data_IF_173626789607
#
_entry.id   IF_173626789607
#
_cell.length_a   1.000
_cell.length_b   1.000
_cell.length_c   1.000
_cell.angle_alpha   90.00
_cell.angle_beta   90.00
_cell.angle_gamma   90.00
#
_symmetry.space_group_name_H-M   'P 1'
#
loop_
_entity.id
_entity.type
_entity.pdbx_description
1 polymer ?
#
# COMPACT_ATOMS: atom_id res chain seq x y z
N UNK A 1 10.49 6.28 -28.44
CA UNK A 1 9.89 5.10 -28.38
C UNK A 1 10.84 4.03 -28.20
N UNK A 2 10.35 3.32 -26.88
CA UNK A 2 11.04 2.56 -26.05
C UNK A 2 10.30 1.53 -25.60
N UNK A 3 10.83 0.09 -25.54
CA UNK A 3 10.08 -1.19 -25.84
C UNK A 3 10.12 -1.74 -24.03
N UNK A 4 9.15 -2.15 -24.22
CA UNK A 4 8.91 -3.32 -22.56
C UNK A 4 10.11 -3.86 -22.40
N UNK A 5 10.08 -3.75 -21.07
CA UNK A 5 11.04 -5.10 -20.43
C UNK A 5 10.01 -5.40 -19.26
N UNK A 6 9.19 -6.87 -19.60
CA UNK A 6 8.96 -7.47 -18.39
C UNK A 6 10.00 -8.55 -18.26
N UNK A 7 10.42 -8.02 -17.17
CA UNK A 7 11.37 -9.38 -16.23
C UNK A 7 10.54 -9.69 -15.11
N UNK A 8 9.86 -10.86 -15.49
CA UNK A 8 9.54 -12.14 -14.71
C UNK A 8 10.58 -12.71 -14.65
N UNK A 9 11.64 -12.36 -13.34
CA UNK A 9 12.59 -13.40 -12.93
C UNK A 9 12.21 -13.39 -11.47
N UNK A 10 11.94 -14.78 -10.92
CA UNK A 10 11.43 -14.74 -9.54
C UNK A 10 11.79 -13.55 -8.66
N UNK A 11 11.24 -13.11 -8.15
CA UNK A 11 10.98 -11.81 -7.58
C UNK A 11 11.10 -13.08 -6.21
N UNK A 12 11.59 -13.34 -5.39
CA UNK A 12 10.73 -14.12 -3.70
C UNK A 12 9.50 -13.47 -3.76
N UNK A 13 8.36 -14.00 -3.74
CA UNK A 13 7.15 -13.40 -3.57
C UNK A 13 7.11 -13.14 -2.26
N UNK A 14 7.06 -11.93 -2.23
CA UNK A 14 6.97 -11.41 -0.47
C UNK A 14 5.77 -12.31 -0.10
N UNK A 15 5.72 -12.68 0.74
CA UNK A 15 4.58 -13.71 1.26
C UNK A 15 3.73 -12.40 2.52
N UNK A 16 2.54 -11.53 1.73
CA UNK A 16 1.82 -10.53 2.49
C UNK A 16 1.32 -11.08 4.05
N UNK A 17 1.93 -12.42 4.36
CA UNK A 17 1.31 -13.14 5.65
C UNK A 17 2.77 -13.38 6.56
N UNK A 18 4.01 -12.88 5.83
CA UNK A 18 5.18 -12.65 6.42
C UNK A 18 5.11 -11.77 8.03
N UNK A 19 5.50 -12.32 8.87
CA UNK A 19 5.51 -11.48 10.31
C UNK A 19 6.65 -10.61 10.04
N UNK A 20 7.47 -11.19 9.32
CA UNK A 20 8.90 -9.42 9.62
C UNK A 20 8.76 -8.72 8.57
N UNK A 21 7.55 -8.37 8.22
CA UNK A 21 7.11 -7.29 7.20
C UNK A 21 6.93 -6.00 8.26
N UNK A 22 8.04 -5.21 8.01
CA UNK A 22 7.25 -3.81 8.58
C UNK A 22 7.35 -2.64 7.88
N UNK A 23 6.46 -1.67 8.38
CA UNK A 23 6.77 -0.41 7.33
C UNK A 23 8.29 0.47 7.18
N UNK A 24 8.35 0.61 6.21
CA UNK A 24 9.60 1.11 5.30
C UNK A 24 8.98 2.45 5.05
N UNK A 25 7.70 2.78 4.55
CA UNK A 25 7.62 4.14 3.95
C UNK A 25 6.02 4.18 4.38
N UNK A 26 5.52 5.64 4.58
CA UNK A 26 3.88 5.40 4.90
C UNK A 26 3.74 7.09 4.27
N UNK A 27 2.09 7.59 4.04
CA UNK A 27 2.07 9.04 3.66
C UNK A 27 0.68 9.04 3.57
N UNK A 28 0.10 9.44 5.16
CA UNK A 28 -1.61 10.29 4.97
C UNK A 28 -1.81 11.37 5.22
N UNK A 29 -0.83 11.95 4.72
CA UNK A 29 -0.83 13.20 3.96
C UNK A 29 -1.24 13.56 2.38
N UNK A 30 -1.96 13.88 2.08
CA UNK A 30 -2.67 14.00 0.63
C UNK A 30 -2.07 15.06 -0.13
N UNK A 31 -1.29 16.61 0.76
CA UNK A 31 -0.02 17.15 0.11
C UNK A 31 0.99 16.44 -0.10
N UNK A 32 1.34 15.60 0.44
CA UNK A 32 2.98 14.71 0.40
C UNK A 32 2.80 14.11 -1.21
N UNK A 33 3.78 13.94 -2.12
CA UNK A 33 4.26 13.43 -2.97
C UNK A 33 4.93 12.08 -2.72
N UNK A 34 4.73 11.04 -3.77
CA UNK A 34 4.97 10.15 -3.46
C UNK A 34 6.65 9.76 -3.79
N UNK A 35 7.14 10.74 -4.46
CA UNK A 35 8.73 10.94 -4.34
C UNK A 35 9.52 11.64 -3.38
N UNK A 36 8.93 12.60 -2.91
CA UNK A 36 9.01 13.17 -1.30
C UNK A 36 9.10 11.81 -0.20
N UNK A 37 7.66 11.16 0.01
CA UNK A 37 7.47 10.35 0.51
C UNK A 37 8.65 8.90 0.89
N UNK A 38 9.00 8.59 -0.31
CA UNK A 38 9.53 7.23 -0.80
C UNK A 38 11.29 7.54 -0.38
N UNK A 39 11.82 9.43 -0.94
CA UNK A 39 13.15 9.49 -0.69
C UNK A 39 13.05 10.25 0.78
N UNK A 40 11.91 10.32 1.51
CA UNK A 40 12.26 10.09 2.82
C UNK A 40 12.33 8.57 3.59
N UNK A 41 12.02 7.54 3.10
CA UNK A 41 11.94 6.11 3.62
C UNK A 41 13.45 5.78 3.37
N UNK A 42 13.91 6.34 2.52
CA UNK A 42 15.39 5.56 1.85
C UNK A 42 16.31 6.23 2.68
N UNK A 43 16.11 7.77 3.21
CA UNK A 43 17.05 8.57 4.05
C UNK A 43 17.22 7.80 5.07
N UNK A 44 18.84 7.20 5.47
CA UNK A 44 18.79 6.87 6.79
C UNK A 44 18.62 7.76 8.24
N UNK A 45 19.02 8.73 7.37
CA UNK A 45 18.84 9.95 9.02
C UNK A 45 17.59 10.35 9.00
N UNK A 46 15.93 10.18 7.94
CA UNK A 46 15.17 10.48 8.32
C UNK A 46 14.22 8.82 8.95
N UNK A 47 14.43 7.80 8.25
CA UNK A 47 13.81 6.98 8.85
C UNK A 47 14.60 5.62 9.49
N UNK A 48 14.46 5.20 10.45
CA UNK A 48 15.06 3.95 11.49
C UNK A 48 15.24 2.76 10.28
N UNK A 49 14.13 2.45 9.82
CA UNK A 49 14.41 1.23 8.79
C UNK A 49 13.50 1.94 7.15
N UNK A 50 15.22 1.20 6.60
CA UNK A 50 15.69 1.95 5.52
C UNK A 50 15.06 1.42 4.08
N UNK A 51 13.63 2.29 3.56
CA UNK A 51 13.41 1.57 1.79
C UNK A 51 14.12 0.97 1.19
N UNK A 52 13.98 -0.06 0.46
CA UNK A 52 15.13 -0.12 -0.42
C UNK A 52 14.04 -0.19 -1.74
N UNK A 53 14.58 0.78 -2.64
CA UNK A 53 13.58 0.48 -3.94
C UNK A 53 13.61 -0.73 -5.16
N UNK A 54 14.62 -0.88 -4.91
CA UNK A 54 14.77 -1.97 -6.07
C UNK A 54 13.99 -3.35 -5.67
N UNK A 55 13.77 -4.24 -4.12
CA UNK A 55 13.17 -4.84 -3.39
C UNK A 55 11.19 -4.57 -3.71
N UNK A 56 10.90 -5.83 -3.51
CA UNK A 56 9.42 -5.51 -3.29
C UNK A 56 8.83 -5.30 -1.97
N UNK A 57 7.75 -4.22 -2.12
CA UNK A 57 7.10 -4.25 -1.26
C UNK A 57 5.71 -4.87 -0.64
N UNK A 58 5.44 -4.85 -0.14
CA UNK A 58 3.59 -4.85 0.27
C UNK A 58 2.80 -4.05 0.52
N UNK A 59 2.55 -3.25 -0.53
CA UNK A 59 1.82 -1.98 -0.70
C UNK A 59 0.23 -1.93 -0.19
N UNK A 60 0.29 -0.95 0.90
CA UNK A 60 -1.25 -1.07 1.40
C UNK A 60 -1.78 0.36 1.18
N UNK A 61 -2.92 -0.16 0.88
CA UNK A 61 -3.58 1.39 0.95
C UNK A 61 -4.92 1.02 2.05
N UNK A 62 -4.88 2.55 2.77
CA UNK A 62 -6.01 3.01 3.71
C UNK A 62 -7.36 3.41 3.45
N UNK A 63 -8.11 2.72 3.65
CA UNK A 63 -10.07 3.34 2.99
C UNK A 63 -10.65 3.38 4.44
N UNK A 64 -11.54 4.16 4.43
CA UNK A 64 -12.72 3.97 4.90
C UNK A 64 -14.35 4.53 4.12
N UNK A 65 -14.69 2.86 3.82
CA UNK A 65 -15.98 2.62 3.33
C UNK A 65 -17.59 2.47 3.80
N UNK A 66 -18.42 2.92 3.34
CA UNK A 66 -20.08 2.59 3.82
C UNK A 66 -19.46 0.99 4.15
N UNK A 67 -20.47 0.44 5.26
CA UNK A 67 -20.22 -1.36 5.44
C UNK A 67 -20.69 -2.01 4.20
N UNK A 68 -21.57 -1.68 3.76
CA UNK A 68 -22.83 -2.02 2.53
C UNK A 68 -22.00 -2.09 1.51
N UNK A 69 -20.90 -1.34 1.18
CA UNK A 69 -20.31 -1.16 0.19
C UNK A 69 -18.57 -2.02 0.01
N UNK A 70 -17.80 -2.39 1.18
CA UNK A 70 -16.90 -3.24 1.42
C UNK A 70 -16.96 -4.34 0.54
N UNK A 71 -17.51 -4.99 0.31
CA UNK A 71 -17.47 -6.21 -0.55
C UNK A 71 -17.74 -6.06 -1.89
N UNK A 72 -18.32 -5.10 -2.10
CA UNK A 72 -18.23 -4.17 -3.25
C UNK A 72 -17.38 -4.19 -4.00
N UNK A 73 -16.32 -3.41 -3.26
CA UNK A 73 -14.65 -3.05 -3.39
C UNK A 73 -13.95 -4.10 -3.51
N UNK A 74 -14.11 -5.44 -2.01
CA UNK A 74 -13.23 -6.46 -2.15
C UNK A 74 -13.39 -7.39 -3.57
N UNK A 75 -14.60 -7.14 -4.25
CA UNK A 75 -14.95 -8.04 -6.10
C UNK A 75 -14.13 -6.76 -6.50
N UNK A 76 -14.50 -5.97 -6.80
CA UNK A 76 -14.05 -5.07 -7.65
C UNK A 76 -12.54 -5.00 -7.75
N UNK A 77 -11.56 -5.32 -6.84
CA UNK A 77 -10.27 -4.70 -6.69
C UNK A 77 -9.58 -6.47 -6.55
N UNK A 78 -10.34 -7.11 -6.37
CA UNK A 78 -9.87 -8.85 -6.54
C UNK A 78 -9.40 -9.16 -7.63
N UNK A 79 -9.95 -8.29 -8.95
CA UNK A 79 -9.90 -8.58 -10.40
C UNK A 79 -8.49 -7.95 -10.65
N UNK A 80 -8.44 -7.10 -10.43
CA UNK A 80 -6.91 -5.94 -10.36
C UNK A 80 -5.65 -6.76 -9.08
N UNK A 81 -5.94 -7.53 -8.76
CA UNK A 81 -4.78 -8.35 -8.00
C UNK A 81 -4.63 -7.73 -6.42
N UNK A 82 -5.71 -7.26 -6.18
CA UNK A 82 -5.34 -6.65 -4.19
C UNK A 82 -6.06 -7.57 -3.60
N UNK A 83 -5.81 -7.85 -2.51
CA UNK A 83 -6.42 -8.54 -1.77
C UNK A 83 -6.36 -8.05 -0.33
N UNK A 84 -7.40 -8.29 0.78
CA UNK A 84 -7.78 -7.57 1.91
C UNK A 84 -6.67 -8.11 2.67
N UNK A 85 -5.88 -6.67 3.55
CA UNK A 85 -4.97 -6.87 4.60
C UNK A 85 -6.02 -7.26 6.09
N UNK A 86 -4.77 -7.99 6.47
CA UNK A 86 -4.98 -8.12 7.54
C UNK A 86 -4.83 -6.89 8.58
N UNK A 87 -5.49 -6.37 8.85
CA UNK A 87 -5.54 -5.43 10.26
C UNK A 87 -4.64 -5.74 11.42
N UNK A 88 -3.36 -5.52 11.77
CA UNK A 88 -2.90 -6.10 13.15
C UNK A 88 -3.32 -5.64 14.34
N UNK A 89 -3.75 -4.18 14.18
CA UNK A 89 -5.05 -3.52 15.07
C UNK A 89 -6.48 -3.86 14.30
N UNK A 90 -7.39 -4.83 13.87
CA UNK A 90 -8.70 -5.10 13.76
C UNK A 90 -9.45 -5.01 14.54
N UNK A 91 -9.61 -3.66 15.67
CA UNK A 91 -10.72 -3.52 16.60
C UNK A 91 -10.68 -1.82 16.75
N UNK A 92 -10.43 -1.04 15.98
CA UNK A 92 -10.93 -0.02 15.47
C UNK A 92 -12.06 -0.11 14.89
N UNK A 93 -13.63 0.27 15.76
CA UNK A 93 -14.73 -0.24 15.53
C UNK A 93 -15.59 0.78 14.51
N UNK A 94 -16.61 0.53 13.55
CA UNK A 94 -17.38 0.67 12.61
C UNK A 94 -17.58 2.26 13.12
N UNK A 95 -17.14 3.01 13.55
CA UNK A 95 -17.80 4.38 14.07
C UNK A 95 -18.74 4.72 12.73
N UNK A 96 -19.31 6.29 13.20
CA UNK A 96 -19.94 6.92 12.87
C UNK A 96 -19.22 7.27 10.90
N UNK A 97 -17.82 7.15 10.95
CA UNK A 97 -17.26 7.67 9.83
C UNK A 97 -16.61 6.53 8.76
N UNK A 98 -17.28 5.15 9.32
CA UNK A 98 -17.25 4.35 7.64
C UNK A 98 -16.49 2.83 8.55
N UNK A 99 -16.77 1.48 7.48
CA UNK A 99 -15.77 0.61 8.10
C UNK A 99 -14.22 1.02 6.94
N UNK A 100 -13.14 0.60 8.39
CA UNK A 100 -11.89 0.69 7.58
C UNK A 100 -11.77 -0.46 6.81
N UNK A 101 -11.00 -0.68 6.19
CA UNK A 101 -10.59 -1.19 4.78
C UNK A 101 -9.15 -1.47 4.25
N UNK A 102 -8.45 -2.57 4.70
CA UNK A 102 -6.95 -2.06 4.02
C UNK A 102 -7.08 -2.90 2.56
N UNK A 103 -6.51 -3.09 1.25
CA UNK A 103 -6.42 -3.22 0.08
C UNK A 103 -4.60 -2.90 0.01
N UNK A 104 -4.32 -4.91 -0.15
CA UNK A 104 -3.27 -4.49 -0.26
C UNK A 104 -2.95 -5.63 -1.47
N UNK A 105 -1.35 -5.11 -2.26
CA UNK A 105 -0.56 -5.83 -3.57
C UNK A 105 1.16 -5.93 -2.92
N UNK A 106 1.45 -6.94 -3.75
CA UNK A 106 3.26 -6.83 -3.41
C UNK A 106 3.45 -6.02 -4.97
N UNK A 107 4.30 -5.57 -5.63
CA UNK A 107 5.41 -4.36 -6.12
C UNK A 107 6.64 -3.76 -5.54
N UNK A 108 7.15 -3.70 -7.07
CA UNK A 108 8.19 -2.95 -6.77
C UNK A 108 7.76 -1.68 -7.05
N UNK A 109 7.93 -0.29 -5.94
CA UNK A 109 7.74 0.44 -5.98
C UNK A 109 8.47 1.81 -6.47
N UNK A 110 7.81 2.84 -7.06
CA UNK A 110 8.51 3.85 -7.68
C UNK A 110 7.75 5.19 -7.42
N UNK A 111 7.84 6.52 -7.78
CA UNK A 111 7.41 7.74 -7.59
C UNK A 111 6.10 7.64 -8.42
N UNK A 112 5.97 7.27 -9.30
CA UNK A 112 4.93 7.12 -10.42
C UNK A 112 3.94 6.43 -10.42
N UNK A 113 4.18 4.99 -10.28
CA UNK A 113 3.47 4.04 -9.81
C UNK A 113 2.64 4.14 -8.88
N UNK A 114 3.33 4.43 -7.48
CA UNK A 114 3.03 5.13 -6.29
C UNK A 114 1.52 6.04 -6.56
N UNK A 115 2.01 7.08 -6.67
CA UNK A 115 1.06 7.70 -7.39
C UNK A 115 -0.28 7.83 -8.04
N UNK A 116 0.04 6.96 -9.02
CA UNK A 116 -0.90 5.99 -10.08
C UNK A 116 -2.07 5.02 -9.71
N UNK A 117 -1.37 4.58 -8.55
CA UNK A 117 -2.31 3.43 -7.85
C UNK A 117 -3.02 4.21 -6.31
N UNK A 118 -2.33 5.07 -5.42
CA UNK A 118 -2.90 6.41 -4.47
C UNK A 118 -3.92 6.84 -5.87
N UNK A 119 -4.61 7.43 -6.37
CA UNK A 119 -5.21 8.09 -7.19
C UNK A 119 -6.44 7.04 -8.01
N UNK A 120 -5.94 6.19 -8.18
CA UNK A 120 -6.82 5.11 -8.55
C UNK A 120 -7.93 4.48 -7.20
N UNK A 121 -6.69 4.19 -6.43
CA UNK A 121 -7.25 3.87 -4.52
C UNK A 121 -8.58 5.49 -4.21
N UNK A 122 -8.26 6.30 -4.55
CA UNK A 122 -9.12 7.45 -4.13
C UNK A 122 -10.29 7.73 -4.98
N UNK A 123 -10.10 7.55 -5.92
CA UNK A 123 -11.29 7.23 -7.33
C UNK A 123 -12.32 5.84 -6.99
N UNK A 124 -11.49 4.47 -6.62
CA UNK A 124 -12.16 3.55 -5.98
C UNK A 124 -13.18 3.90 -4.96
N UNK A 125 -12.71 4.01 -4.15
CA UNK A 125 -12.86 4.66 -2.50
C UNK A 125 -14.32 5.81 -2.83
N UNK A 126 -13.99 6.95 -3.65
CA UNK A 126 -14.88 7.83 -3.69
C UNK A 126 -16.32 7.61 -4.46
N UNK A 127 -16.14 6.59 -5.21
CA UNK A 127 -17.83 6.09 -6.31
C UNK A 127 -18.23 5.30 -5.43
N UNK A 128 -17.47 4.41 -4.48
CA UNK A 128 -18.27 3.73 -3.13
C UNK A 128 -18.57 4.27 -2.22
N UNK A 129 -18.66 5.87 -2.00
CA UNK A 129 -19.33 6.81 -0.91
C UNK A 129 -18.59 6.51 0.48
N UNK A 130 -17.30 6.37 -0.03
CA UNK A 130 -15.71 6.54 1.17
C UNK A 130 -14.56 7.66 0.67
N UNK A 131 -13.78 7.15 1.85
CA UNK A 131 -12.27 8.03 1.59
C UNK A 131 -11.34 7.07 1.46
N UNK A 132 -10.30 7.38 0.61
CA UNK A 132 -8.54 7.21 0.56
C UNK A 132 -7.63 7.99 2.02
N UNK A 133 -7.38 7.21 3.07
CA UNK A 133 -7.02 7.93 4.20
C UNK A 133 -5.15 8.00 4.06
N UNK A 134 -5.13 6.94 3.17
CA UNK A 134 -3.11 7.09 3.11
C UNK A 134 -2.98 5.17 2.38
N UNK A 135 -1.44 5.90 2.55
CA UNK A 135 -0.86 4.22 2.25
C UNK A 135 0.55 4.04 3.11
N UNK A 136 1.08 2.53 3.11
CA UNK A 136 1.84 2.68 3.74
C UNK A 136 2.62 1.63 2.91
N UNK A 137 4.04 1.01 2.34
CA UNK A 137 4.82 -0.12 2.36
C UNK A 137 5.54 -0.74 3.01
N UNK A 138 5.67 -1.92 3.11
CA UNK A 138 5.90 -3.39 3.91
C UNK A 138 6.81 -3.50 3.22
N UNK A 139 8.19 -3.86 4.08
CA UNK A 139 9.76 -4.65 3.29
C UNK A 139 9.90 -5.49 4.77
N UNK A 140 10.57 -6.61 4.58
CA UNK A 140 11.23 -7.58 5.71
C UNK A 140 12.07 -6.57 6.42
N UNK A 141 11.80 -6.79 7.38
CA UNK A 141 13.10 -5.81 8.20
C UNK A 141 14.11 -6.65 8.07
N UNK A 142 15.11 -5.53 8.02
CA UNK A 142 16.61 -5.67 7.94
C UNK A 142 17.49 -6.70 9.02
N UNK A 143 17.73 -7.72 8.60
CA UNK A 143 17.80 -8.89 9.24
C UNK A 143 19.57 -8.36 9.91
N UNK A 144 19.28 -8.06 11.45
CA UNK A 144 21.00 -7.46 11.93
C UNK A 144 21.90 -8.57 11.61
N UNK A 145 22.60 -8.29 11.06
CA UNK A 145 23.94 -9.51 10.80
C UNK A 145 24.77 -9.45 11.94
#
# INVERSE_FOLDING_TARGET
MWRRLRGSGAVARLDPADPDLVVVVASFDDAEACSAALARGADPARSPVSFAPDAPALFRHHLRLPADQVSAVLALTAQAGYTRGADRADAEATDASGTPLILQRVQILDAVHCSQERSRMASVAHRHGGTALGWDALQPAPRAR
#
